data_IF_625107382968
#
_entry.id   IF_625107382968
#
_cell.length_a   1.000
_cell.length_b   1.000
_cell.length_c   1.000
_cell.angle_alpha   90.00
_cell.angle_beta   90.00
_cell.angle_gamma   90.00
#
_symmetry.space_group_name_H-M   'P 1'
#
loop_
_entity.id
_entity.type
_entity.pdbx_description
1 polymer ?
#
# COMPACT_ATOMS: atom_id res chain seq x y z
N UNK A 1 9.54 -26.05 37.27
CA UNK A 1 9.14 -25.55 35.79
C UNK A 1 8.69 -24.02 35.91
N UNK A 2 8.97 -23.05 36.63
CA UNK A 2 8.61 -21.51 36.79
C UNK A 2 9.63 -20.93 35.84
N UNK A 3 11.03 -21.13 35.55
CA UNK A 3 11.65 -20.59 34.84
C UNK A 3 11.84 -20.34 33.08
N UNK A 4 11.20 -21.99 33.09
CA UNK A 4 11.23 -22.04 31.76
C UNK A 4 10.38 -21.17 30.59
N UNK A 5 8.76 -20.96 31.84
CA UNK A 5 8.68 -20.15 31.26
C UNK A 5 8.28 -18.41 31.39
N UNK A 6 9.74 -18.13 32.11
CA UNK A 6 9.86 -16.60 32.00
C UNK A 6 10.81 -16.74 30.56
N UNK A 7 11.68 -17.71 30.84
CA UNK A 7 12.41 -17.57 29.20
C UNK A 7 11.85 -17.65 27.86
N UNK A 8 10.92 -18.17 27.70
CA UNK A 8 10.05 -18.26 26.82
C UNK A 8 9.61 -16.99 26.63
N UNK A 9 9.00 -16.52 27.45
CA UNK A 9 7.97 -14.96 27.35
C UNK A 9 9.28 -13.89 26.96
N UNK A 10 9.96 -13.89 27.79
CA UNK A 10 11.19 -12.98 27.60
C UNK A 10 11.93 -13.48 25.63
N UNK A 11 12.49 -14.38 25.26
CA UNK A 11 12.60 -14.48 24.41
C UNK A 11 11.59 -13.99 23.10
N UNK A 12 10.21 -14.25 23.34
CA UNK A 12 9.37 -14.18 22.51
C UNK A 12 8.75 -12.79 22.27
N UNK A 13 9.01 -11.63 23.54
CA UNK A 13 8.98 -10.27 23.41
C UNK A 13 10.50 -9.74 22.64
N UNK A 14 11.56 -10.36 23.03
CA UNK A 14 12.88 -10.29 21.96
C UNK A 14 12.30 -10.34 20.51
N UNK A 15 11.98 -11.47 20.24
CA UNK A 15 11.86 -11.80 19.37
C UNK A 15 10.63 -10.50 17.89
N UNK A 16 9.49 -10.65 18.78
CA UNK A 16 8.65 -9.17 18.36
C UNK A 16 9.42 -8.09 18.04
N UNK A 17 9.86 -7.46 19.38
CA UNK A 17 10.77 -6.29 18.99
C UNK A 17 11.37 -6.24 17.96
N UNK A 18 12.24 -7.18 17.57
CA UNK A 18 13.03 -7.31 16.34
C UNK A 18 12.40 -7.65 14.84
N UNK A 19 11.35 -8.28 15.22
CA UNK A 19 10.60 -8.05 13.47
C UNK A 19 9.77 -6.93 13.18
N UNK A 20 9.73 -6.22 14.53
CA UNK A 20 8.56 -4.47 14.66
C UNK A 20 10.11 -3.91 14.25
N UNK A 21 11.15 -3.62 14.56
CA UNK A 21 12.40 -2.38 14.43
C UNK A 21 12.65 -2.89 12.68
N UNK A 22 12.69 -3.97 12.51
CA UNK A 22 13.09 -4.16 10.69
C UNK A 22 11.99 -3.82 10.10
N UNK A 23 10.40 -4.04 10.45
CA UNK A 23 9.68 -3.58 9.57
C UNK A 23 10.01 -2.22 10.01
N UNK A 24 9.90 -1.06 10.53
CA UNK A 24 9.78 0.49 11.15
C UNK A 24 10.53 0.80 10.07
N UNK A 25 11.59 0.21 10.10
CA UNK A 25 13.05 0.71 8.84
C UNK A 25 13.06 0.99 7.99
N UNK A 26 12.79 -0.81 7.46
CA UNK A 26 12.13 -0.78 5.88
C UNK A 26 11.25 0.51 5.51
N UNK A 27 9.92 0.48 6.25
CA UNK A 27 8.83 1.66 5.98
C UNK A 27 9.29 2.91 5.90
N UNK A 28 10.73 3.13 6.82
CA UNK A 28 11.55 4.41 6.74
C UNK A 28 12.07 4.42 5.54
N UNK A 29 13.05 3.62 4.70
CA UNK A 29 13.79 3.63 3.82
C UNK A 29 12.79 3.76 2.96
N UNK A 30 12.08 2.98 2.48
CA UNK A 30 11.05 3.02 1.28
C UNK A 30 10.71 4.21 1.09
N UNK A 31 10.13 5.09 2.42
CA UNK A 31 9.56 6.42 1.98
C UNK A 31 10.32 7.79 2.35
N UNK A 32 11.84 7.61 2.73
CA UNK A 32 12.57 8.36 2.72
C UNK A 32 12.62 9.41 1.56
N UNK A 33 12.55 10.47 1.87
CA UNK A 33 12.73 11.56 1.21
C UNK A 33 11.25 11.58 -0.12
N UNK A 34 10.21 11.54 -0.36
CA UNK A 34 9.12 11.38 -0.48
C UNK A 34 8.32 12.69 0.50
N UNK A 35 7.49 13.23 -0.71
CA UNK A 35 6.71 14.20 0.10
C UNK A 35 5.35 13.81 0.11
N UNK A 36 4.39 13.90 0.60
CA UNK A 36 3.16 13.91 0.49
C UNK A 36 2.49 14.85 -0.79
N UNK A 37 1.73 13.88 -1.21
CA UNK A 37 1.31 14.93 -2.63
C UNK A 37 -0.08 15.83 -2.02
N UNK A 38 -0.36 15.31 -1.29
CA UNK A 38 -1.45 16.07 -0.18
C UNK A 38 -2.64 16.14 -1.20
N UNK A 39 -3.26 14.58 -2.27
CA UNK A 39 -4.44 14.40 -2.65
C UNK A 39 -5.10 13.74 -1.14
N UNK A 40 -6.66 14.65 -1.23
CA UNK A 40 -7.55 14.64 -0.84
C UNK A 40 -8.85 13.63 -0.65
N UNK A 41 -8.52 13.34 -1.82
CA UNK A 41 -9.85 12.70 -2.36
C UNK A 41 -9.50 11.53 -3.42
N UNK A 42 -9.85 10.34 -3.29
CA UNK A 42 -10.09 9.11 -4.73
C UNK A 42 -10.40 10.21 -6.04
N UNK A 43 -11.22 11.11 -6.31
CA UNK A 43 -11.47 11.85 -7.47
C UNK A 43 -9.83 12.73 -8.22
N UNK A 44 -9.22 13.37 -6.60
CA UNK A 44 -7.42 13.77 -6.84
C UNK A 44 -6.78 12.93 -7.21
N UNK A 45 -6.67 11.50 -6.58
CA UNK A 45 -6.20 10.72 -6.87
C UNK A 45 -5.93 10.35 -8.59
N UNK A 46 -7.21 10.35 -9.15
CA UNK A 46 -7.21 9.79 -10.72
C UNK A 46 -7.70 11.23 -11.31
N UNK A 47 -7.63 12.11 -11.44
CA UNK A 47 -6.80 13.22 -11.54
C UNK A 47 -5.12 13.28 -12.17
N UNK A 48 -4.90 13.08 -10.78
CA UNK A 48 -3.18 13.29 -10.59
C UNK A 48 -2.81 11.68 -11.61
N UNK A 49 -2.88 10.87 -11.54
CA UNK A 49 -3.22 9.72 -12.43
C UNK A 49 -3.30 9.89 -13.76
N UNK A 50 -3.86 11.07 -14.00
CA UNK A 50 -4.54 10.73 -15.45
C UNK A 50 -5.41 9.66 -15.79
N UNK A 51 -6.15 8.97 -15.04
CA UNK A 51 -7.62 8.32 -14.97
C UNK A 51 -8.30 8.65 -15.15
N UNK A 52 -9.05 8.55 -16.29
CA UNK A 52 -10.30 8.88 -17.11
C UNK A 52 -11.08 7.64 -16.95
N UNK A 53 -12.28 8.21 -15.33
CA UNK A 53 -13.20 7.02 -15.29
C UNK A 53 -14.47 6.41 -16.05
N UNK A 54 -14.29 8.03 -16.75
CA UNK A 54 -15.37 7.29 -18.28
C UNK A 54 -15.12 6.45 -18.68
N UNK A 55 -13.58 6.81 -19.55
CA UNK A 55 -13.13 5.93 -20.61
C UNK A 55 -12.93 4.82 -20.29
N UNK A 56 -12.22 4.51 -19.07
CA UNK A 56 -11.02 2.95 -18.36
C UNK A 56 -12.68 2.39 -17.60
N UNK A 57 -12.92 1.14 -17.97
CA UNK A 57 -13.77 0.50 -17.19
C UNK A 57 -12.85 0.53 -15.39
N UNK A 58 -13.34 0.79 -14.44
CA UNK A 58 -12.53 0.90 -13.87
C UNK A 58 -12.53 -0.90 -13.05
N UNK A 59 -13.20 -1.68 -13.41
CA UNK A 59 -13.00 -2.96 -13.28
C UNK A 59 -11.91 -3.52 -13.69
N UNK A 60 -11.52 -2.83 -14.59
CA UNK A 60 -10.07 -3.09 -15.74
C UNK A 60 -9.05 -2.96 -15.16
N UNK A 61 -8.93 -1.80 -13.38
CA UNK A 61 -8.16 -1.41 -13.04
C UNK A 61 -7.48 -1.93 -11.64
N UNK A 62 -6.34 -2.40 -11.62
CA UNK A 62 -5.72 -3.18 -10.67
C UNK A 62 -5.11 -2.30 -9.47
N UNK A 63 -5.96 -1.93 -8.00
CA UNK A 63 -5.70 -1.09 -7.29
C UNK A 63 -4.78 -1.57 -6.10
N UNK A 64 -3.35 -1.09 -5.94
CA UNK A 64 -2.38 -1.56 -5.10
C UNK A 64 -1.96 -0.21 -4.19
N UNK A 65 -2.08 -0.67 -2.80
CA UNK A 65 -1.52 0.24 -1.73
C UNK A 65 -0.46 -0.45 -0.79
N UNK A 66 0.57 0.08 -0.57
CA UNK A 66 1.70 -0.47 -0.60
C UNK A 66 2.01 -1.64 -0.36
N UNK A 67 1.53 -2.40 -1.54
CA UNK A 67 1.81 -3.87 -2.31
C UNK A 67 0.98 -4.75 -1.50
N UNK A 68 0.23 -4.07 -1.07
CA UNK A 68 -1.39 -5.11 -1.35
C UNK A 68 -2.21 -5.22 -2.22
N UNK A 69 -3.19 -5.35 -3.02
CA UNK A 69 -3.98 -5.55 -4.04
C UNK A 69 -5.32 -5.50 -3.10
N UNK A 70 -5.67 -4.24 -3.74
CA UNK A 70 -7.38 -3.38 -3.06
C UNK A 70 -8.35 -3.92 -3.68
N UNK A 71 -9.54 -3.95 -3.29
CA UNK A 71 -10.92 -4.08 -4.54
C UNK A 71 -10.94 -3.13 -4.92
N UNK A 72 -11.97 -2.72 -6.00
CA UNK A 72 -12.13 -1.76 -6.89
C UNK A 72 -13.30 -1.02 -5.75
N UNK A 73 -14.42 -1.66 -5.04
CA UNK A 73 -15.10 -1.09 -4.55
C UNK A 73 -15.26 -0.29 -2.89
N UNK A 74 -13.70 -0.80 -2.48
CA UNK A 74 -13.15 -0.18 -1.18
C UNK A 74 -11.89 0.42 -1.65
N UNK A 75 -11.50 0.95 -2.16
CA UNK A 75 -10.39 1.72 -2.84
C UNK A 75 -11.04 3.22 -2.72
N UNK A 76 -12.04 3.38 -3.37
CA UNK A 76 -12.56 4.91 -2.90
C UNK A 76 -12.83 4.97 -1.29
N UNK A 77 -13.07 4.17 -0.78
CA UNK A 77 -13.05 4.35 0.95
C UNK A 77 -11.85 4.72 1.59
N UNK A 78 -11.08 3.66 1.12
CA UNK A 78 -9.44 3.56 1.71
C UNK A 78 -8.67 4.97 1.65
N UNK A 79 -9.06 5.72 0.17
CA UNK A 79 -8.49 7.07 0.20
C UNK A 79 -9.11 8.35 0.96
N UNK A 80 -10.42 7.98 0.69
CA UNK A 80 -11.44 9.40 1.11
C UNK A 80 -11.35 8.99 3.07
N UNK A 81 -11.06 8.25 3.24
CA UNK A 81 -10.73 8.05 4.93
C UNK A 81 -9.71 8.58 5.49
N UNK A 82 -8.32 9.17 4.84
CA UNK A 82 -7.62 9.89 4.99
C UNK A 82 -6.94 9.26 6.24
N UNK A 83 -6.68 7.64 6.18
CA UNK A 83 -5.75 7.11 7.45
C UNK A 83 -4.28 7.90 7.35
N UNK A 84 -3.85 7.77 6.02
CA UNK A 84 -2.59 8.15 5.89
C UNK A 84 -2.11 9.13 4.75
N UNK A 85 -1.28 9.99 4.34
CA UNK A 85 -0.91 10.64 3.15
C UNK A 85 -0.49 9.66 2.21
N UNK A 86 -0.92 10.19 1.03
CA UNK A 86 -0.31 9.80 -0.31
C UNK A 86 1.17 9.94 -0.73
N UNK A 87 2.16 9.37 -0.70
CA UNK A 87 3.70 9.99 -1.49
C UNK A 87 3.87 9.35 -2.55
N UNK A 88 3.60 8.46 -3.78
CA UNK A 88 3.28 8.36 -4.78
C UNK A 88 2.57 7.37 -5.48
N UNK A 89 2.20 7.61 -6.71
CA UNK A 89 1.95 6.90 -7.30
C UNK A 89 2.41 6.87 -8.70
N UNK A 90 2.47 5.51 -8.89
CA UNK A 90 3.28 4.95 -9.95
C UNK A 90 1.77 4.38 -10.92
N UNK A 91 1.78 4.60 -12.19
CA UNK A 91 0.86 3.81 -12.95
C UNK A 91 1.66 2.70 -14.09
N UNK A 92 1.27 1.75 -13.88
CA UNK A 92 1.86 0.34 -15.41
C UNK A 92 1.04 0.25 -15.51
N UNK A 93 1.20 -0.05 -17.23
CA UNK A 93 0.55 -0.64 -18.72
C UNK A 93 0.44 -1.60 -18.37
N UNK A 94 -0.77 -2.53 -18.95
CA UNK A 94 -1.15 -3.72 -19.44
C UNK A 94 0.10 -4.66 -19.60
N UNK A 95 1.43 -4.22 -20.87
CA UNK A 95 2.40 -4.67 -21.21
C UNK A 95 3.64 -5.07 -19.85
N UNK A 96 3.60 -4.37 -18.58
CA UNK A 96 4.27 -4.70 -17.28
C UNK A 96 3.23 -5.64 -16.46
N UNK A 97 1.78 -5.71 -16.61
CA UNK A 97 0.72 -6.56 -15.86
C UNK A 97 0.72 -8.21 -16.29
N UNK A 98 0.98 -8.78 -17.72
CA UNK A 98 1.13 -10.17 -17.65
C UNK A 98 2.41 -10.82 -17.04
N UNK A 99 3.19 -10.21 -16.49
CA UNK A 99 4.20 -10.90 -15.82
C UNK A 99 3.74 -11.35 -14.26
N UNK A 100 2.97 -10.80 -13.58
CA UNK A 100 2.70 -10.26 -11.98
C UNK A 100 1.32 -10.94 -11.58
N UNK A 101 0.50 -11.40 -12.80
CA UNK A 101 -1.19 -11.69 -12.13
C UNK A 101 -1.68 -12.70 -13.27
N UNK A 102 -1.42 -13.70 -13.43
CA UNK A 102 -1.89 -14.15 -14.29
C UNK A 102 -3.64 -14.44 -14.89
N UNK A 103 -4.36 -13.61 -14.39
CA UNK A 103 -5.66 -14.42 -13.56
C UNK A 103 -6.93 -13.11 -14.01
N UNK A 104 -6.95 -12.27 -14.60
CA UNK A 104 -7.69 -11.42 -14.57
C UNK A 104 -7.53 -10.55 -15.90
N UNK A 105 -8.10 -9.68 -16.47
CA UNK A 105 -7.75 -8.62 -17.71
C UNK A 105 -7.76 -7.27 -17.04
N UNK A 106 -7.01 -6.60 -16.11
CA UNK A 106 -6.13 -5.73 -16.11
C UNK A 106 -5.76 -5.23 -17.16
N UNK A 107 -6.15 -4.36 -17.21
CA UNK A 107 -5.81 -3.37 -18.47
C UNK A 107 -4.73 -1.81 -17.68
N UNK A 108 -4.42 -1.87 -16.41
CA UNK A 108 -3.90 -0.73 -15.97
C UNK A 108 -3.78 -1.80 -14.37
N UNK A 109 -2.48 -0.96 -13.72
CA UNK A 109 -2.39 -1.03 -12.52
C UNK A 109 -1.95 0.56 -11.75
N UNK A 110 -2.59 0.86 -10.49
CA UNK A 110 -1.92 2.03 -9.99
C UNK A 110 -1.60 1.63 -8.80
N UNK A 111 -0.46 2.04 -8.30
CA UNK A 111 0.34 1.62 -7.35
C UNK A 111 0.18 2.60 -6.62
N UNK A 112 -0.23 3.04 -5.24
CA UNK A 112 -0.19 3.82 -4.18
C UNK A 112 0.87 3.62 -3.43
N UNK A 113 1.65 3.99 -3.02
CA UNK A 113 3.09 4.57 -1.73
C UNK A 113 2.47 5.73 -0.69
N UNK A 114 1.93 4.93 0.33
CA UNK A 114 1.28 5.70 1.84
C UNK A 114 2.71 5.88 2.74
N UNK A 115 2.29 6.74 3.68
CA UNK A 115 2.78 7.11 4.93
C UNK A 115 2.25 5.92 6.04
N UNK A 116 1.09 4.89 5.83
CA UNK A 116 0.46 4.19 6.86
C UNK A 116 1.14 3.32 7.67
N UNK A 117 2.41 3.05 6.91
CA UNK A 117 3.79 2.02 7.78
C UNK A 117 3.94 3.24 8.70
N UNK A 118 3.91 3.97 8.95
CA UNK A 118 4.48 5.56 9.82
C UNK A 118 3.45 5.81 10.60
N UNK A 119 2.25 5.70 10.33
CA UNK A 119 1.12 6.20 11.70
C UNK A 119 0.77 5.59 12.11
N UNK A 120 1.19 4.23 12.64
CA UNK A 120 0.33 3.52 13.63
C UNK A 120 0.02 4.23 15.22
#
# INVERSE_FOLDING_TARGET
>A
MKFRIVYIIVMFNVFVSCISSRVERRCNEHTKGLESLNLNSFKELCDYSKIDLDNVNAENILWIIDGAPIQNNLIVSEIDNKRYDILKIDKLGKDKLTHIYVNKNWELAILVTTNACIKK
#
